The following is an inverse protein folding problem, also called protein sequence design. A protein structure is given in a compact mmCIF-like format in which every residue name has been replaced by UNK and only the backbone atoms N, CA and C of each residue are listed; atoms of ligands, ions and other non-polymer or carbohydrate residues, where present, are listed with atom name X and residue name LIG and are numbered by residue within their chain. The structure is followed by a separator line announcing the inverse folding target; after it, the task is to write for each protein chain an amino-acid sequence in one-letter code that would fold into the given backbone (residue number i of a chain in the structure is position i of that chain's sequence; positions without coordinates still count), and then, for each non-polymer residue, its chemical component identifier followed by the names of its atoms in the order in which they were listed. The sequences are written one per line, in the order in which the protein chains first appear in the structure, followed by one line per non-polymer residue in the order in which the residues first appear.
data_IF_209554345078
#
_entry.id   IF_209554345078
#
_cell.length_a   1.000
_cell.length_b   1.000
_cell.length_c   1.000
_cell.angle_alpha   90.00
_cell.angle_beta   90.00
_cell.angle_gamma   90.00
#
_symmetry.space_group_name_H-M   'P 1'
#
loop_
_entity.id
_entity.type
_entity.pdbx_description
1 polymer ?
#
# COMPACT_ATOMS: atom_id res chain seq x y z
N UNK A 1 -4.79 7.92 -21.77
CA UNK A 1 -3.70 7.73 -21.27
C UNK A 1 -3.43 8.67 -20.47
N UNK A 2 -2.94 8.72 -18.74
CA UNK A 2 -2.84 9.46 -18.21
C UNK A 2 -1.32 9.93 -17.46
N UNK A 3 -0.87 10.85 -16.65
CA UNK A 3 0.19 10.71 -16.32
C UNK A 3 0.13 11.98 -15.37
N UNK A 4 0.76 11.84 -14.14
CA UNK A 4 0.66 12.52 -12.75
C UNK A 4 1.68 13.92 -12.76
N UNK A 5 2.73 13.56 -13.90
CA UNK A 5 4.18 14.44 -14.48
C UNK A 5 3.84 15.45 -14.96
N UNK A 6 4.10 16.95 -14.64
CA UNK A 6 3.87 18.40 -15.56
C UNK A 6 4.05 17.80 -16.88
N UNK A 7 3.11 18.92 -17.96
CA UNK A 7 3.21 18.90 -19.17
C UNK A 7 4.68 18.97 -19.83
N UNK A 8 5.39 18.70 -20.19
CA UNK A 8 7.10 19.09 -20.76
C UNK A 8 6.41 20.17 -22.34
N UNK A 9 7.19 20.66 -22.59
CA UNK A 9 7.47 21.32 -23.83
C UNK A 9 6.65 21.30 -24.88
N UNK A 10 7.01 19.99 -25.32
CA UNK A 10 6.55 18.93 -26.33
C UNK A 10 6.03 18.09 -25.90
N UNK A 11 5.00 17.58 -26.27
CA UNK A 11 4.23 16.32 -25.89
C UNK A 11 3.89 15.19 -27.36
N UNK A 12 4.58 15.98 -28.46
CA UNK A 12 4.08 15.16 -29.75
C UNK A 12 4.97 13.52 -29.67
N UNK A 13 5.93 13.26 -28.39
CA UNK A 13 6.47 11.99 -28.54
C UNK A 13 5.37 11.04 -28.31
N UNK A 14 5.18 11.50 -26.72
CA UNK A 14 3.81 10.32 -26.41
C UNK A 14 2.59 10.76 -27.02
N UNK A 15 2.12 11.61 -27.76
CA UNK A 15 0.75 11.23 -28.82
C UNK A 15 1.42 10.00 -30.07
N UNK A 16 2.32 10.08 -30.31
CA UNK A 16 3.24 9.67 -31.03
C UNK A 16 3.39 7.56 -30.89
N UNK A 17 3.94 7.78 -29.54
CA UNK A 17 4.37 6.55 -29.03
C UNK A 17 2.75 5.98 -28.50
N UNK A 18 2.06 6.61 -28.00
CA UNK A 18 0.72 6.05 -27.20
C UNK A 18 -0.43 5.84 -28.46
N UNK A 19 -0.45 7.06 -29.49
CA UNK A 19 -1.30 6.70 -30.62
C UNK A 19 -2.99 7.31 -29.97
N UNK A 20 -2.50 7.42 -28.79
CA UNK A 20 -4.16 7.78 -28.49
C UNK A 20 -4.48 9.61 -27.61
N UNK A 21 -5.57 9.56 -26.61
CA UNK A 21 -5.44 10.97 -25.94
C UNK A 21 -4.74 11.01 -24.58
N UNK A 22 -3.50 11.58 -24.44
CA UNK A 22 -2.83 11.65 -23.43
C UNK A 22 -3.04 12.89 -22.55
N UNK A 23 -3.65 12.54 -21.69
CA UNK A 23 -3.28 13.99 -19.68
C UNK A 23 -2.26 14.04 -19.46
N UNK A 24 -1.83 14.95 -19.11
CA UNK A 24 -0.66 15.63 -18.38
C UNK A 24 -1.06 16.00 -16.96
N UNK A 25 -0.41 15.63 -15.82
CA UNK A 25 -0.85 17.05 -15.01
C UNK A 25 -2.16 16.45 -14.50
N UNK A 26 -2.21 14.73 -14.31
CA UNK A 26 -3.53 13.83 -13.31
C UNK A 26 -3.02 13.60 -12.33
N UNK A 27 -4.09 13.38 -11.35
CA UNK A 27 -4.03 13.24 -9.69
C UNK A 27 -3.36 11.77 -9.78
N UNK A 28 -3.68 10.94 -10.89
CA UNK A 28 -3.20 9.56 -11.09
C UNK A 28 -2.82 9.22 -12.04
N UNK A 29 -1.58 8.62 -12.40
CA UNK A 29 -0.79 7.68 -13.67
C UNK A 29 -2.08 6.53 -13.65
N UNK A 30 -2.79 6.50 -15.11
CA UNK A 30 -3.74 5.44 -15.20
C UNK A 30 -3.76 4.96 -16.79
N UNK A 31 -4.12 3.92 -17.46
CA UNK A 31 -4.48 3.69 -18.57
C UNK A 31 -5.78 3.31 -18.65
N UNK A 32 -6.87 3.86 -19.44
CA UNK A 32 -7.90 3.67 -19.54
C UNK A 32 -8.37 2.74 -20.65
N UNK A 33 -9.27 1.88 -20.95
CA UNK A 33 -9.23 0.82 -21.79
C UNK A 33 -10.83 0.77 -22.36
N UNK A 34 -11.21 0.70 -23.44
CA UNK A 34 -12.46 0.20 -23.64
C UNK A 34 -12.33 -1.00 -23.29
N UNK A 35 -13.96 -1.38 -22.25
CA UNK A 35 -14.15 -2.62 -21.44
C UNK A 35 -14.13 -3.78 -22.84
N UNK A 36 -14.37 -3.52 -23.64
CA UNK A 36 -14.81 -4.41 -24.85
C UNK A 36 -13.10 -4.99 -25.19
N UNK A 37 -11.85 -4.30 -25.04
CA UNK A 37 -10.27 -4.95 -24.72
C UNK A 37 -10.22 -6.38 -24.23
N UNK A 38 -11.23 -6.21 -22.89
CA UNK A 38 -11.39 -7.42 -22.21
C UNK A 38 -11.75 -8.84 -23.02
N UNK A 39 -12.87 -8.59 -23.76
CA UNK A 39 -12.96 -9.72 -24.79
C UNK A 39 -11.98 -10.13 -25.93
N UNK A 40 -11.08 -9.34 -26.45
CA UNK A 40 -10.25 -9.28 -27.35
C UNK A 40 -9.31 -10.59 -27.33
N UNK A 41 -9.70 -11.60 -28.07
CA UNK A 41 -8.29 -12.90 -28.02
C UNK A 41 -7.32 -12.61 -28.16
N UNK A 42 -6.29 -12.90 -27.39
CA UNK A 42 -5.04 -12.26 -27.48
C UNK A 42 -4.13 -13.61 -28.56
N UNK A 43 -3.55 -12.64 -29.39
CA UNK A 43 -2.67 -13.13 -30.81
C UNK A 43 -1.86 -14.47 -29.82
N UNK A 44 -1.31 -15.64 -30.12
CA UNK A 44 -0.89 -16.30 -29.68
C UNK A 44 -0.91 -16.78 -28.34
N UNK A 45 -2.43 -16.82 -27.23
CA UNK A 45 -2.55 -16.97 -26.41
C UNK A 45 -2.65 -18.91 -26.40
N UNK A 46 -1.93 -19.18 -25.50
CA UNK A 46 -1.57 -20.23 -25.39
C UNK A 46 -2.24 -21.00 -23.71
N UNK A 47 -3.20 -21.54 -23.70
CA UNK A 47 -3.95 -22.07 -22.78
C UNK A 47 -3.33 -23.17 -21.96
N UNK A 48 -2.44 -23.31 -22.80
CA UNK A 48 -1.56 -24.95 -22.28
C UNK A 48 -0.45 -24.19 -21.08
N UNK A 49 0.20 -23.49 -22.11
CA UNK A 49 0.82 -22.47 -21.03
C UNK A 49 0.69 -21.69 -19.60
N UNK A 50 -0.83 -21.20 -20.08
CA UNK A 50 -1.33 -20.08 -19.07
C UNK A 50 -1.89 -21.14 -18.00
N UNK A 51 -2.43 -22.34 -18.34
CA UNK A 51 -2.46 -23.59 -17.37
C UNK A 51 -1.60 -24.19 -16.42
N UNK A 52 -0.43 -24.25 -17.11
CA UNK A 52 0.69 -24.44 -16.65
C UNK A 52 1.51 -23.48 -15.58
N UNK A 53 1.51 -22.74 -15.75
CA UNK A 53 1.50 -21.44 -15.25
C UNK A 53 0.93 -21.22 -14.01
N UNK A 54 0.25 -21.04 -14.12
CA UNK A 54 -1.24 -21.12 -13.23
C UNK A 54 -1.30 -22.18 -12.09
N UNK A 55 -0.62 -23.49 -12.63
CA UNK A 55 -0.68 -24.76 -11.61
C UNK A 55 0.78 -24.61 -10.68
N UNK A 56 1.99 -24.12 -11.62
CA UNK A 56 2.98 -23.49 -10.91
C UNK A 56 3.06 -22.64 -9.95
N UNK A 57 2.77 -21.36 -9.89
CA UNK A 57 2.21 -20.07 -8.96
C UNK A 57 1.32 -20.45 -7.84
N UNK A 58 0.58 -21.43 -8.22
CA UNK A 58 -0.17 -22.32 -7.12
C UNK A 58 0.67 -22.99 -6.20
N UNK A 59 1.45 -23.81 -7.17
CA UNK A 59 2.22 -24.84 -6.42
C UNK A 59 3.13 -24.21 -5.19
N UNK A 60 4.14 -22.90 -6.02
CA UNK A 60 4.55 -21.97 -5.21
C UNK A 60 3.68 -20.97 -3.94
N UNK A 61 2.63 -20.89 -4.35
CA UNK A 61 2.01 -20.07 -3.00
C UNK A 61 1.81 -21.38 -2.25
N UNK A 62 1.21 -22.35 -2.41
CA UNK A 62 1.10 -23.58 -1.17
C UNK A 62 2.46 -23.88 -0.07
N UNK A 63 3.59 -23.68 -1.19
CA UNK A 63 5.51 -24.02 -0.42
C UNK A 63 5.31 -22.60 0.40
N UNK A 64 4.63 -21.25 -0.04
CA UNK A 64 5.16 -20.05 1.04
C UNK A 64 4.63 -20.43 2.41
N UNK A 65 5.23 -20.53 3.21
CA UNK A 65 5.32 -20.54 4.93
C UNK A 65 3.65 -20.54 5.18
N UNK A 66 2.64 -20.69 5.78
CA UNK A 66 0.97 -20.80 6.36
C UNK A 66 1.30 -19.64 7.09
N UNK A 67 2.55 -19.28 7.69
CA UNK A 67 2.93 -17.78 8.07
C UNK A 67 3.16 -16.69 7.04
N UNK A 68 3.78 -16.55 6.38
CA UNK A 68 3.84 -15.07 5.13
C UNK A 68 1.96 -15.24 5.19
N UNK A 69 1.51 -15.85 4.47
CA UNK A 69 0.13 -16.11 3.77
C UNK A 69 -0.97 -14.81 5.13
N UNK A 70 -0.68 -15.93 6.61
CA UNK A 70 -1.26 -15.57 7.28
C UNK A 70 -1.01 -13.61 8.06
N UNK A 71 0.51 -13.49 8.17
CA UNK A 71 1.14 -12.32 7.92
C UNK A 71 0.70 -11.33 6.66
N UNK A 72 0.36 -11.84 5.72
CA UNK A 72 0.16 -10.66 4.52
C UNK A 72 -1.72 -10.49 5.20
N UNK A 73 -2.50 -11.26 5.39
CA UNK A 73 -3.82 -10.92 5.89
C UNK A 73 -3.48 -10.46 7.12
N UNK A 74 -2.81 -10.33 8.20
CA UNK A 74 -2.43 -9.84 9.08
C UNK A 74 -2.47 -8.54 9.04
N UNK A 75 -1.41 -7.96 8.25
CA UNK A 75 -1.27 -6.46 7.75
C UNK A 75 -2.72 -6.01 7.04
N UNK A 76 -3.01 -6.78 6.31
CA UNK A 76 -3.96 -6.30 5.34
C UNK A 76 -5.41 -5.95 6.22
N UNK A 77 -5.57 -6.55 7.41
CA UNK A 77 -6.65 -6.18 8.44
C UNK A 77 -6.73 -5.27 9.21
N UNK A 78 -5.24 -4.99 9.42
CA UNK A 78 -4.74 -3.44 10.42
C UNK A 78 -5.08 -2.83 9.74
N UNK A 79 -4.53 -2.38 8.39
CA UNK A 79 -4.85 -1.31 7.08
C UNK A 79 -5.92 -0.98 6.95
N UNK A 80 -6.82 -1.77 6.46
CA UNK A 80 -8.75 -1.74 6.79
C UNK A 80 -8.91 -0.90 8.14
N UNK A 81 -8.19 -1.25 9.54
CA UNK A 81 -8.94 -1.08 10.59
C UNK A 81 -8.42 0.16 10.80
N UNK A 82 -6.86 0.50 10.55
CA UNK A 82 -6.10 2.10 10.54
C UNK A 82 -7.54 2.96 10.12
N UNK A 83 -8.16 2.78 8.98
CA UNK A 83 -8.96 3.61 7.65
C UNK A 83 -10.15 3.67 8.60
N UNK A 84 -10.68 2.80 9.24
CA UNK A 84 -11.93 2.52 10.06
C UNK A 84 -12.11 2.58 11.34
N UNK A 85 -11.05 3.11 11.25
CA UNK A 85 -10.92 3.27 13.77
C UNK A 85 -11.26 2.40 14.40
N UNK A 86 -11.06 0.73 13.47
CA UNK A 86 -11.15 -0.63 14.55
C UNK A 86 -9.87 -1.64 13.80
N UNK A 87 -8.89 -1.14 14.74
CA UNK A 87 -7.97 -1.99 14.60
C UNK A 87 -7.05 -2.28 15.78
N UNK A 88 -8.41 -2.96 16.29
CA UNK A 88 -8.02 -3.45 18.27
C UNK A 88 -7.57 -5.25 17.88
N UNK A 89 -6.64 -5.51 18.59
CA UNK A 89 -6.34 -7.29 18.61
C UNK A 89 -7.68 -7.97 18.67
N UNK A 90 -8.50 -7.41 19.36
CA UNK A 90 -9.97 -7.80 19.34
C UNK A 90 -10.26 -8.04 17.96
N UNK A 91 -10.27 -6.84 17.43
CA UNK A 91 -11.47 -7.23 15.49
C UNK A 91 -10.74 -7.44 14.69
N UNK A 92 -9.30 -7.70 14.67
CA UNK A 92 -8.23 -8.17 13.79
C UNK A 92 -8.39 -9.78 13.88
N UNK A 93 -8.41 -9.72 15.63
CA UNK A 93 -8.06 -11.33 15.79
C UNK A 93 -9.76 -12.39 14.94
N UNK A 94 -11.12 -11.57 15.10
CA UNK A 94 -12.18 -11.72 14.92
C UNK A 94 -12.04 -11.85 13.39
N UNK A 95 -11.84 -11.00 12.63
CA UNK A 95 -11.70 -10.84 10.67
C UNK A 95 -10.37 -12.52 11.02
N UNK A 96 -9.54 -12.68 11.46
CA UNK A 96 -8.91 -13.56 10.88
C UNK A 96 -9.06 -14.59 11.38
N UNK A 97 -10.59 -15.41 11.94
CA UNK A 97 -11.09 -16.03 12.77
C UNK A 97 -10.04 -16.63 13.71
N UNK A 98 -9.21 -16.30 14.39
CA UNK A 98 -8.30 -16.87 15.26
C UNK A 98 -8.72 -16.40 16.42
N UNK A 99 -8.49 -16.62 18.21
CA UNK A 99 -8.53 -15.84 19.07
C UNK A 99 -6.99 -15.28 19.17
N UNK A 100 -7.23 -14.04 20.00
CA UNK A 100 -6.54 -13.16 20.66
C UNK A 100 -4.98 -14.00 20.81
N UNK A 101 -5.19 -14.88 21.93
CA UNK A 101 -4.24 -16.13 22.06
C UNK A 101 -3.31 -16.39 21.23
N UNK A 102 -4.09 -16.93 20.11
CA UNK A 102 -3.46 -17.56 19.18
C UNK A 102 -3.07 -16.74 17.75
N UNK A 103 -3.47 -15.37 17.98
CA UNK A 103 -2.60 -14.31 17.17
C UNK A 103 -1.40 -13.99 18.13
N UNK A 104 -1.37 -14.09 19.09
CA UNK A 104 0.17 -13.10 20.37
C UNK A 104 0.63 -14.19 20.04
N UNK A 105 0.62 -15.55 20.16
CA UNK A 105 1.13 -16.78 20.14
C UNK A 105 1.86 -16.78 18.71
N UNK A 106 1.78 -16.25 17.71
CA UNK A 106 1.93 -16.59 16.30
C UNK A 106 2.62 -15.18 16.19
N UNK A 107 2.87 -14.07 16.38
CA UNK A 107 3.67 -12.77 16.97
C UNK A 107 5.03 -13.11 17.55
N UNK A 108 4.63 -13.48 18.68
CA UNK A 108 5.55 -13.97 19.73
C UNK A 108 6.66 -14.85 19.04
N UNK A 109 6.38 -15.80 18.02
CA UNK A 109 7.64 -16.96 17.27
C UNK A 109 8.03 -15.69 16.46
N UNK A 110 8.06 -15.16 15.89
CA UNK A 110 8.16 -13.60 15.14
C UNK A 110 8.69 -12.79 16.06
N UNK A 111 8.86 -12.97 17.64
CA UNK A 111 10.18 -12.05 18.21
C UNK A 111 9.23 -10.35 17.87
N UNK A 112 7.96 -10.38 17.74
CA UNK A 112 7.39 -9.31 17.57
C UNK A 112 6.03 -8.92 18.54
N UNK A 113 5.18 -8.11 18.31
CA UNK A 113 4.00 -7.68 19.14
C UNK A 113 2.92 -7.39 18.07
N UNK A 114 1.73 -7.22 18.59
CA UNK A 114 0.59 -6.76 17.81
C UNK A 114 0.58 -5.20 17.98
N UNK A 115 1.61 -4.86 18.54
CA UNK A 115 1.37 -3.49 19.25
C UNK A 115 2.56 -2.56 17.96
N UNK A 116 3.72 -3.48 17.88
CA UNK A 116 4.94 -3.50 16.71
C UNK A 116 4.50 -3.41 15.83
N UNK A 117 3.46 -4.44 15.03
CA UNK A 117 3.22 -4.74 13.78
C UNK A 117 2.10 -3.41 13.49
N UNK A 118 1.13 -2.85 14.49
CA UNK A 118 0.53 -1.80 14.30
C UNK A 118 1.57 -0.42 13.79
N UNK A 119 2.66 -0.27 14.88
CA UNK A 119 3.40 0.97 14.57
C UNK A 119 4.37 0.63 13.32
N UNK A 120 4.76 -0.51 13.25
CA UNK A 120 5.41 -0.50 11.55
C UNK A 120 4.76 0.04 10.28
N UNK A 121 3.14 -0.54 10.36
CA UNK A 121 2.45 -0.02 9.29
C UNK A 121 2.00 1.09 9.44
N UNK A 122 2.12 1.79 10.31
CA UNK A 122 1.82 3.29 10.68
C UNK A 122 3.23 4.14 10.36
N UNK A 123 4.32 3.71 10.66
CA UNK A 123 5.36 4.13 9.80
C UNK A 123 5.72 4.08 8.63
N UNK A 124 5.31 3.28 7.61
CA UNK A 124 5.12 2.79 6.26
C UNK A 124 4.26 3.56 6.04
N UNK A 125 3.12 4.01 6.22
CA UNK A 125 1.80 4.60 5.69
C UNK A 125 2.24 6.22 6.24
N UNK A 126 3.01 6.89 7.07
CA UNK A 126 3.23 8.03 7.30
C UNK A 126 4.33 8.57 6.45
N UNK A 127 5.03 7.66 6.04
CA UNK A 127 6.06 7.88 4.86
C UNK A 127 5.67 8.12 3.97
N UNK A 128 4.63 7.06 3.22
CA UNK A 128 3.77 7.54 1.76
C UNK A 128 2.95 8.62 2.53
N UNK A 129 2.22 9.25 3.04
CA UNK A 129 1.33 10.42 3.08
C UNK A 129 2.25 11.87 3.55
N UNK A 130 3.28 12.02 3.89
CA UNK A 130 4.59 13.01 3.65
C UNK A 130 4.60 13.16 3.00
N UNK A 131 4.73 12.16 1.91
CA UNK A 131 5.15 12.91 0.27
C UNK A 131 4.10 13.68 -0.12
N UNK A 132 3.20 13.37 0.06
CA UNK A 132 1.90 14.09 -0.65
C UNK A 132 1.79 15.71 0.27
N UNK A 133 2.50 16.65 -0.80
CA UNK A 133 2.71 18.01 -0.08
C UNK A 133 1.07 18.84 0.16
N UNK A 134 -0.11 17.97 -0.52
CA UNK A 134 -1.68 18.41 0.14
C UNK A 134 -2.03 17.58 1.44
N UNK A 135 -0.91 16.82 1.60
CA UNK A 135 -1.77 16.33 3.04
C UNK A 135 -1.39 17.03 4.08
N UNK A 136 -1.76 17.96 5.18
CA UNK A 136 -1.84 18.05 6.44
C UNK A 136 -1.28 17.40 7.40
N UNK A 137 -0.17 17.37 8.36
CA UNK A 137 0.00 16.77 9.55
C UNK A 137 -1.23 16.42 10.14
N UNK A 138 -2.25 17.10 10.66
CA UNK A 138 -3.04 16.71 11.41
C UNK A 138 -4.28 15.75 10.38
N UNK A 139 -4.13 16.29 9.01
CA UNK A 139 -4.98 15.04 8.15
C UNK A 139 -3.97 13.67 8.55
N UNK A 140 -3.10 13.56 8.22
CA UNK A 140 -1.71 12.36 8.44
C UNK A 140 -2.09 11.53 9.65
N UNK A 141 -2.83 12.83 10.94
CA UNK A 141 -2.77 12.23 12.01
C UNK A 141 -3.87 11.11 11.78
N UNK A 142 -4.89 11.90 11.35
CA UNK A 142 -6.25 11.33 11.82
C UNK A 142 -6.27 9.78 11.09
N UNK A 143 -5.37 10.18 9.54
CA UNK A 143 -5.56 8.62 8.70
C UNK A 143 -4.78 8.01 9.47
N UNK A 144 -3.89 8.18 10.61
CA UNK A 144 -3.13 6.96 11.07
C UNK A 144 -3.84 6.63 12.14
N UNK A 145 -4.97 7.25 12.47
CA UNK A 145 -5.75 6.58 13.55
C UNK A 145 -5.19 7.14 14.81
N UNK A 146 -4.60 8.49 15.02
CA UNK A 146 -4.27 9.48 16.00
C UNK A 146 -5.31 10.45 16.06
N UNK A 147 -5.72 10.62 17.77
CA UNK A 147 -6.26 11.47 18.49
C UNK A 147 -6.18 12.93 17.81
N UNK A 148 -4.74 12.86 18.28
CA UNK A 148 -4.21 14.13 18.15
C UNK A 148 -3.26 14.37 16.95
N UNK A 149 -2.90 15.49 16.64
CA UNK A 149 -1.19 15.75 15.44
C UNK A 149 -0.10 15.47 16.40
N UNK A 150 -0.25 15.78 18.12
CA UNK A 150 0.96 15.91 18.74
C UNK A 150 1.22 14.80 18.79
N UNK A 151 0.55 14.07 19.40
CA UNK A 151 0.66 12.20 19.62
C UNK A 151 1.23 11.53 18.25
N UNK A 152 1.07 11.71 16.97
CA UNK A 152 1.59 11.28 16.01
C UNK A 152 2.90 12.31 15.64
N UNK A 153 3.11 13.15 15.95
CA UNK A 153 4.53 13.92 15.62
C UNK A 153 5.63 13.01 16.82
N UNK A 154 5.01 13.16 18.08
CA UNK A 154 6.01 12.19 18.78
C UNK A 154 6.39 10.68 18.72
N UNK A 155 5.43 9.92 17.92
CA UNK A 155 5.55 8.76 18.06
C UNK A 155 6.16 8.82 16.72
N UNK A 156 6.59 9.82 15.33
CA UNK A 156 6.55 9.37 14.35
C UNK A 156 8.38 10.29 14.47
N UNK A 157 8.74 10.97 15.12
CA UNK A 157 10.51 11.13 15.85
C UNK A 157 10.67 10.20 16.32
N UNK A 158 10.49 9.34 17.69
CA UNK A 158 10.72 7.87 18.19
C UNK A 158 11.02 7.44 16.84
N UNK A 159 10.33 6.60 16.02
CA UNK A 159 10.67 5.59 14.85
C UNK A 159 11.60 6.26 13.62
N UNK A 160 12.09 7.79 13.77
CA UNK A 160 12.37 7.92 12.14
C UNK A 160 13.63 8.96 13.31
N UNK A 161 13.77 9.33 14.45
CA UNK A 161 14.65 10.23 14.74
C UNK A 161 14.61 11.81 14.66
N UNK A 162 13.61 12.40 13.25
CA UNK A 162 13.38 13.28 13.25
C UNK A 162 12.07 14.23 13.23
N UNK A 163 11.62 14.66 13.12
CA UNK A 163 9.92 15.59 13.03
C UNK A 163 9.65 15.26 11.74
N UNK A 164 8.07 14.91 11.59
CA UNK A 164 7.48 14.65 10.26
C UNK A 164 7.90 16.08 9.31
N UNK A 165 8.30 17.10 10.05
CA UNK A 165 8.16 18.27 8.87
C UNK A 165 9.71 18.25 8.32
N UNK A 166 10.39 17.91 9.24
CA UNK A 166 11.62 17.86 8.96
C UNK A 166 11.97 16.79 7.79
N UNK A 167 11.80 15.45 8.24
CA UNK A 167 11.39 14.47 6.78
C UNK A 167 11.04 15.06 6.00
N UNK A 168 9.77 15.71 5.80
CA UNK A 168 9.03 16.15 4.15
C UNK A 168 10.02 17.13 3.49
N UNK A 169 10.56 17.61 4.60
CA UNK A 169 12.20 19.10 3.73
C UNK A 169 12.93 18.02 2.96
N UNK A 170 13.66 17.08 4.14
CA UNK A 170 14.34 16.13 3.60
C UNK A 170 14.05 15.45 2.53
N UNK A 171 13.26 14.73 2.16
CA UNK A 171 12.26 13.97 0.85
C UNK A 171 12.21 15.09 0.06
N UNK A 172 11.65 16.16 0.35
CA UNK A 172 11.86 17.00 -1.04
C UNK A 172 13.24 17.60 -1.60
N UNK A 173 14.39 17.20 -0.89
CA UNK A 173 15.50 18.14 -1.43
C UNK A 173 16.21 16.44 -2.20
N UNK A 174 15.66 15.48 -1.74
CA UNK A 174 16.19 14.58 -2.40
C UNK A 174 15.78 13.98 -4.01
N UNK A 175 14.86 14.44 -3.61
CA UNK A 175 14.00 13.98 -5.53
C UNK A 175 13.75 14.85 -6.08
#
# INVERSE_FOLDING_TARGET
VHFCQTAPKDISFYKKYFRCKVKLSQPYAELLFDPYILNTEIRHADQTLQKLLMQQATSLLEKLPNSTQLDERLQQSILRGLQKNNYQIEDVAKQLHMSIRQLQRHLQQQNTTYQQRVQDIRKLLASQYLRDPHLSLQEIALLLSYSEQSAFQRAFKLWTGVTPLQWRQQDQINA
#
